data_IF_581826447229
#
_entry.id   IF_581826447229
#
_cell.length_a   1.000
_cell.length_b   1.000
_cell.length_c   1.000
_cell.angle_alpha   90.00
_cell.angle_beta   90.00
_cell.angle_gamma   90.00
#
_symmetry.space_group_name_H-M   'P 1'
#
loop_
_entity.id
_entity.type
_entity.pdbx_description
1 polymer ?
#
# COMPACT_ATOMS: atom_id res chain seq x y z
N UNK A 1 5.36 28.91 -25.88
CA UNK A 1 6.38 28.20 -25.79
C UNK A 1 6.45 28.40 -24.29
N UNK A 2 7.05 30.42 -23.99
CA UNK A 2 6.77 31.47 -22.98
C UNK A 2 6.03 30.77 -21.88
N UNK A 3 4.74 31.12 -22.12
CA UNK A 3 3.64 30.42 -21.16
C UNK A 3 4.42 29.02 -20.45
N UNK A 4 4.80 27.98 -21.42
CA UNK A 4 4.90 27.03 -20.91
C UNK A 4 5.87 26.68 -19.71
N UNK A 5 7.15 27.73 -20.09
CA UNK A 5 8.43 27.42 -19.45
C UNK A 5 7.99 28.43 -18.58
N UNK A 6 7.30 29.31 -18.06
CA UNK A 6 6.69 30.08 -17.13
C UNK A 6 6.22 29.29 -16.14
N UNK A 7 5.35 28.62 -16.45
CA UNK A 7 4.44 27.29 -15.63
C UNK A 7 5.39 26.31 -14.77
N UNK A 8 6.24 26.33 -15.84
CA UNK A 8 7.35 25.10 -15.06
C UNK A 8 8.22 26.01 -14.27
N UNK A 9 8.53 26.90 -14.65
CA UNK A 9 8.95 27.74 -13.26
C UNK A 9 8.34 28.38 -11.61
N UNK A 10 6.81 28.44 -12.33
CA UNK A 10 5.84 28.90 -11.29
C UNK A 10 5.92 27.76 -10.18
N UNK A 11 6.04 26.56 -11.13
CA UNK A 11 5.73 25.12 -10.20
C UNK A 11 6.96 24.96 -9.08
N UNK A 12 7.92 25.11 -10.05
CA UNK A 12 9.62 25.07 -9.26
C UNK A 12 9.46 25.50 -7.66
N UNK A 13 8.95 27.20 -8.01
CA UNK A 13 9.15 28.16 -7.10
C UNK A 13 8.13 28.03 -5.88
N UNK A 14 6.78 27.09 -6.38
CA UNK A 14 5.59 26.75 -5.91
C UNK A 14 4.99 28.11 -5.37
N UNK A 15 5.08 29.00 -6.47
CA UNK A 15 4.12 29.94 -6.88
C UNK A 15 2.32 29.11 -7.51
N UNK A 16 1.37 28.45 -6.82
CA UNK A 16 0.25 27.75 -7.15
C UNK A 16 -0.92 28.81 -8.01
N UNK A 17 -0.76 30.21 -7.16
CA UNK A 17 -1.65 30.89 -8.19
C UNK A 17 -1.33 31.22 -9.24
N UNK A 18 0.09 31.83 -9.64
CA UNK A 18 0.45 32.22 -11.42
C UNK A 18 0.49 30.99 -11.70
N UNK A 19 0.88 29.45 -11.26
CA UNK A 19 1.08 28.45 -11.85
C UNK A 19 -0.74 28.19 -12.62
N UNK A 20 -1.91 28.22 -11.53
CA UNK A 20 -3.39 28.14 -11.68
C UNK A 20 -3.56 29.31 -13.32
N UNK A 21 -3.30 30.37 -12.76
CA UNK A 21 -3.18 31.68 -13.92
C UNK A 21 -2.95 31.31 -15.57
N UNK A 22 -1.39 31.07 -15.31
CA UNK A 22 -0.83 30.50 -16.77
C UNK A 22 -1.43 29.66 -17.41
N UNK A 23 -1.99 28.42 -16.51
CA UNK A 23 -2.58 26.86 -17.37
C UNK A 23 -3.76 27.42 -17.51
N UNK A 24 -4.72 28.15 -17.45
CA UNK A 24 -5.98 28.99 -17.53
C UNK A 24 -5.41 29.57 -18.88
N UNK A 25 -4.82 30.55 -19.32
CA UNK A 25 -4.06 31.43 -20.66
C UNK A 25 -3.78 30.13 -21.74
N UNK A 26 -3.06 29.07 -20.88
CA UNK A 26 -2.87 28.08 -21.65
C UNK A 26 -3.66 27.23 -22.67
N UNK A 27 -4.76 26.85 -21.54
CA UNK A 27 -5.76 26.23 -22.09
C UNK A 27 -6.68 26.89 -22.99
N UNK A 28 -6.88 28.51 -23.16
CA UNK A 28 -7.49 29.09 -23.82
C UNK A 28 -6.87 29.53 -25.22
N UNK A 29 -5.73 29.49 -25.15
CA UNK A 29 -5.32 29.53 -26.51
C UNK A 29 -4.53 28.01 -27.01
N UNK A 30 -4.86 27.12 -26.63
CA UNK A 30 -4.61 26.11 -27.31
C UNK A 30 -5.59 25.33 -26.54
N UNK A 31 -6.99 24.99 -26.87
CA UNK A 31 -7.71 24.05 -26.39
C UNK A 31 -7.94 22.57 -26.84
N UNK A 32 -7.36 22.16 -27.98
CA UNK A 32 -7.04 21.05 -28.59
C UNK A 32 -6.04 19.99 -27.86
N UNK A 33 -4.98 21.01 -27.22
CA UNK A 33 -3.94 19.74 -26.73
C UNK A 33 -4.89 19.19 -25.66
N UNK A 34 -5.16 18.33 -25.36
CA UNK A 34 -5.05 17.50 -24.33
C UNK A 34 -3.94 17.62 -22.84
N UNK A 35 -3.13 18.14 -23.09
CA UNK A 35 -1.90 18.30 -22.24
C UNK A 35 -2.53 19.40 -21.27
N UNK A 36 -2.77 20.43 -22.19
CA UNK A 36 -3.62 21.72 -21.18
C UNK A 36 -4.69 21.67 -20.45
N UNK A 37 -5.42 20.92 -20.71
CA UNK A 37 -6.70 20.30 -19.77
C UNK A 37 -5.87 19.50 -18.69
N UNK A 38 -5.05 18.48 -18.40
CA UNK A 38 -4.64 18.16 -18.04
C UNK A 38 -3.91 18.41 -17.02
N UNK A 39 -3.00 19.77 -17.33
CA UNK A 39 -1.88 20.20 -16.41
C UNK A 39 -2.61 21.97 -15.61
N UNK A 40 -4.37 21.93 -16.74
CA UNK A 40 -4.98 22.94 -16.09
C UNK A 40 -5.76 22.34 -14.86
N UNK A 41 -6.07 20.90 -14.61
CA UNK A 41 -7.08 20.71 -13.99
C UNK A 41 -6.14 20.09 -12.35
N UNK A 42 -4.81 19.48 -12.99
CA UNK A 42 -3.85 19.48 -11.61
C UNK A 42 -3.42 20.79 -11.14
N UNK A 43 -3.33 21.82 -11.34
CA UNK A 43 -3.14 23.26 -11.15
C UNK A 43 -4.44 23.57 -10.30
N UNK A 44 -5.51 23.26 -10.48
CA UNK A 44 -6.47 23.70 -9.21
C UNK A 44 -6.58 22.27 -8.32
N UNK A 45 -6.19 20.96 -8.36
CA UNK A 45 -5.73 20.17 -7.76
C UNK A 45 -4.84 20.44 -6.11
N UNK A 46 -3.73 20.88 -6.86
CA UNK A 46 -2.82 22.00 -5.83
C UNK A 46 -3.19 22.72 -4.95
N UNK A 47 -3.88 23.30 -5.18
CA UNK A 47 -4.57 24.54 -4.75
C UNK A 47 -5.67 24.28 -4.10
N UNK A 48 -5.73 22.64 -3.56
CA UNK A 48 -7.01 22.03 -3.10
C UNK A 48 -7.99 22.54 -3.34
N UNK A 49 -8.21 23.27 -4.84
CA UNK A 49 -9.91 23.59 -5.25
C UNK A 49 -10.40 21.96 -6.23
N UNK A 50 -11.06 21.06 -5.83
CA UNK A 50 -11.31 19.53 -6.01
C UNK A 50 -12.51 20.23 -6.56
N UNK A 51 -13.78 20.69 -6.43
CA UNK A 51 -14.60 21.21 -7.48
C UNK A 51 -14.42 21.44 -8.90
N UNK A 52 -13.31 22.23 -8.47
CA UNK A 52 -13.02 22.73 -10.03
C UNK A 52 -12.41 22.01 -11.25
N UNK A 53 -11.11 21.35 -10.36
CA UNK A 53 -10.57 19.89 -10.35
C UNK A 53 -11.42 18.98 -11.08
N UNK A 54 -12.49 18.69 -10.89
CA UNK A 54 -12.96 17.65 -11.36
C UNK A 54 -13.99 18.62 -12.44
N UNK A 55 -14.77 19.59 -11.97
CA UNK A 55 -15.42 20.32 -13.39
C UNK A 55 -14.57 20.82 -15.14
N UNK A 56 -13.36 20.36 -14.18
CA UNK A 56 -12.15 20.56 -15.63
C UNK A 56 -12.54 19.16 -16.17
N UNK A 57 -11.98 17.92 -15.86
CA UNK A 57 -11.41 16.70 -16.22
C UNK A 57 -13.07 16.26 -16.66
N UNK A 58 -14.23 16.63 -16.27
CA UNK A 58 -15.41 16.42 -16.81
C UNK A 58 -15.74 16.81 -18.27
N UNK A 59 -15.36 18.43 -18.14
CA UNK A 59 -15.74 19.14 -19.38
C UNK A 59 -14.66 18.56 -20.56
N UNK A 60 -13.46 18.09 -20.19
CA UNK A 60 -12.45 17.27 -21.00
C UNK A 60 -13.15 16.09 -21.66
N UNK A 61 -13.17 15.18 -20.75
CA UNK A 61 -14.12 13.96 -21.42
C UNK A 61 -15.10 14.08 -21.93
N UNK A 62 -16.30 15.00 -22.26
CA UNK A 62 -17.42 15.32 -22.92
C UNK A 62 -17.02 15.78 -24.07
N UNK A 63 -15.81 16.79 -24.60
CA UNK A 63 -15.35 16.96 -25.42
C UNK A 63 -14.65 15.88 -26.07
N UNK A 64 -13.86 14.78 -25.53
CA UNK A 64 -13.65 13.98 -26.18
C UNK A 64 -14.72 13.08 -26.89
N UNK A 65 -15.95 12.46 -26.07
CA UNK A 65 -17.30 11.74 -26.21
C UNK A 65 -17.58 12.51 -27.52
N UNK A 66 -17.61 14.39 -27.62
CA UNK A 66 -18.29 14.76 -29.07
C UNK A 66 -17.54 14.11 -30.13
N UNK A 67 -16.36 14.58 -29.72
CA UNK A 67 -14.86 14.49 -31.01
C UNK A 67 -15.05 12.67 -31.53
N UNK A 68 -15.59 11.83 -30.82
CA UNK A 68 -15.45 10.31 -31.28
C UNK A 68 -17.14 10.28 -31.69
N UNK A 69 -18.27 10.53 -31.32
CA UNK A 69 -19.47 10.63 -32.07
C UNK A 69 -19.27 11.05 -33.50
N UNK A 70 -18.68 12.35 -33.46
CA UNK A 70 -18.79 13.19 -34.98
C UNK A 70 -17.71 12.34 -35.87
N UNK A 71 -16.98 11.50 -35.76
CA UNK A 71 -15.94 10.88 -36.54
C UNK A 71 -16.43 9.42 -37.06
N UNK A 72 -17.74 9.18 -35.77
CA UNK A 72 -18.53 7.61 -35.76
C UNK A 72 -19.51 8.23 -36.91
N UNK A 73 -20.07 9.48 -37.32
CA UNK A 73 -21.36 10.04 -37.90
C UNK A 73 -20.56 10.23 -39.30
N UNK A 74 -19.27 10.66 -39.61
CA UNK A 74 -18.92 10.97 -40.63
C UNK A 74 -17.93 10.12 -41.69
N UNK A 75 -17.81 8.86 -40.31
CA UNK A 75 -17.70 7.62 -41.79
C UNK A 75 -18.59 6.80 -42.34
N UNK A 76 -19.70 7.53 -41.56
CA UNK A 76 -21.65 6.71 -42.24
C UNK A 76 -21.67 8.04 -43.66
N UNK A 77 -21.66 9.07 -43.12
CA UNK A 77 -21.84 10.05 -44.38
C UNK A 77 -21.15 9.49 -45.59
N UNK A 78 -19.74 8.97 -45.72
CA UNK A 78 -18.94 8.68 -46.68
C UNK A 78 -18.96 7.25 -47.06
N UNK A 79 -19.97 6.29 -46.51
CA UNK A 79 -19.85 4.93 -46.69
C UNK A 79 -21.21 4.77 -47.80
N UNK A 80 -22.12 6.21 -48.50
CA UNK A 80 -22.79 5.36 -49.60
C UNK A 80 -22.56 6.29 -51.11
N UNK A 81 -21.44 5.74 -51.44
CA UNK A 81 -20.99 5.35 -53.02
C UNK A 81 -20.50 4.17 -53.70
N UNK A 82 -21.46 3.59 -54.59
CA UNK A 82 -20.90 2.36 -55.70
C UNK A 82 -20.80 0.94 -55.16
N UNK A 83 -21.73 0.18 -55.19
CA UNK A 83 -21.68 -1.18 -55.86
C UNK A 83 -21.03 -2.37 -55.10
N UNK A 84 -21.76 -3.41 -54.60
CA UNK A 84 -21.96 -4.96 -55.05
C UNK A 84 -20.54 -5.40 -54.66
N UNK A 85 -20.33 -5.98 -53.73
CA UNK A 85 -20.23 -7.92 -53.46
C UNK A 85 -20.46 -8.19 -52.04
N UNK A 86 -21.82 -9.01 -52.15
CA UNK A 86 -21.61 -9.83 -50.93
C UNK A 86 -20.92 -10.73 -50.19
N UNK A 87 -20.32 -10.24 -48.71
CA UNK A 87 -19.68 -11.17 -47.90
C UNK A 87 -19.44 -10.95 -46.82
N UNK A 88 -20.95 -11.45 -46.05
CA UNK A 88 -20.82 -11.97 -44.13
C UNK A 88 -19.78 -11.59 -43.87
N UNK A 89 -19.36 -10.56 -42.59
CA UNK A 89 -18.79 -10.94 -41.60
C UNK A 89 -19.29 -10.41 -40.41
N UNK A 90 -19.95 -10.57 -39.70
CA UNK A 90 -20.30 -10.27 -38.27
C UNK A 90 -18.86 -10.23 -37.29
N UNK A 91 -18.08 -8.98 -37.04
CA UNK A 91 -17.41 -8.97 -36.12
C UNK A 91 -18.27 -7.64 -35.80
N UNK A 92 -18.15 -7.76 -34.35
CA UNK A 92 -18.29 -6.75 -33.73
C UNK A 92 -16.83 -5.81 -33.71
N UNK A 93 -16.88 -4.90 -34.32
CA UNK A 93 -15.56 -3.82 -34.64
C UNK A 93 -15.89 -2.85 -33.08
N UNK A 94 -15.49 -3.14 -32.26
CA UNK A 94 -14.70 -1.78 -31.22
C UNK A 94 -13.73 -1.59 -31.89
N UNK A 95 -13.42 -0.62 -32.14
CA UNK A 95 -12.92 0.77 -32.71
C UNK A 95 -11.92 0.07 -31.48
N UNK A 96 -10.52 -0.20 -32.04
CA UNK A 96 -9.73 -0.51 -30.58
C UNK A 96 -8.81 0.68 -30.62
N UNK A 97 -9.06 1.21 -29.33
CA UNK A 97 -8.17 2.19 -29.12
C UNK A 97 -6.86 1.99 -28.99
N UNK A 98 -5.77 2.78 -28.95
CA UNK A 98 -4.36 2.75 -29.14
C UNK A 98 -3.98 2.04 -27.44
N UNK A 99 -2.97 1.77 -27.51
CA UNK A 99 -2.28 0.95 -26.06
C UNK A 99 -2.23 1.76 -25.10
N UNK A 100 -1.54 3.30 -25.92
CA UNK A 100 -1.19 4.53 -25.22
C UNK A 100 -2.52 5.10 -24.60
N UNK A 101 -3.84 5.17 -25.39
CA UNK A 101 -4.79 5.91 -25.18
C UNK A 101 -5.85 4.76 -24.08
N UNK A 102 -6.05 3.62 -24.22
CA UNK A 102 -6.05 2.81 -22.87
C UNK A 102 -5.35 3.09 -22.09
N UNK A 103 -3.90 3.45 -21.63
CA UNK A 103 -3.24 3.56 -20.52
C UNK A 103 -3.92 5.03 -19.84
N UNK A 104 -3.69 5.83 -20.62
CA UNK A 104 -4.44 7.47 -20.32
C UNK A 104 -5.57 7.05 -19.83
N UNK A 105 -6.59 6.73 -20.32
CA UNK A 105 -7.64 6.73 -20.06
C UNK A 105 -8.28 5.71 -18.69
N UNK A 106 -7.28 4.69 -18.50
CA UNK A 106 -6.96 4.22 -17.25
C UNK A 106 -6.49 5.12 -15.82
N UNK A 107 -5.20 5.71 -16.63
CA UNK A 107 -4.52 6.62 -15.34
C UNK A 107 -5.85 8.05 -15.03
N UNK A 108 -6.58 8.36 -16.29
CA UNK A 108 -7.31 9.22 -15.85
C UNK A 108 -8.98 8.98 -15.01
N UNK A 109 -9.14 7.69 -15.12
CA UNK A 109 -10.24 7.25 -14.34
C UNK A 109 -9.67 7.12 -12.56
N UNK A 110 -8.48 6.81 -12.72
CA UNK A 110 -7.90 6.18 -11.04
C UNK A 110 -7.18 8.06 -10.87
N UNK A 111 -7.04 8.73 -11.60
CA UNK A 111 -6.43 10.24 -10.92
C UNK A 111 -8.42 11.05 -10.94
N UNK A 112 -9.29 10.43 -11.35
CA UNK A 112 -10.22 11.60 -10.86
C UNK A 112 -11.30 10.76 -9.72
N UNK A 113 -10.79 9.74 -9.64
CA UNK A 113 -11.70 8.98 -8.22
C UNK A 113 -10.52 9.09 -7.00
N UNK A 114 -8.93 9.55 -7.29
CA UNK A 114 -8.07 9.79 -5.94
C UNK A 114 -8.74 11.28 -5.78
N UNK A 115 -9.30 12.21 -6.73
CA UNK A 115 -9.55 13.61 -6.36
C UNK A 115 -10.87 14.17 -5.71
N UNK A 116 -11.70 12.43 -6.20
CA UNK A 116 -12.78 12.53 -5.12
C UNK A 116 -12.89 11.64 -4.04
N UNK A 117 -11.94 10.93 -3.89
CA UNK A 117 -11.22 10.57 -2.69
C UNK A 117 -10.55 11.26 -1.86
N UNK A 118 -9.62 12.18 -2.11
CA UNK A 118 -9.52 13.66 -1.11
C UNK A 118 -10.22 14.62 -0.46
N UNK A 119 -11.27 14.65 -2.27
CA UNK A 119 -12.68 15.92 -1.52
C UNK A 119 -13.76 14.74 -0.23
N UNK A 120 -13.62 13.78 0.17
CA UNK A 120 -14.06 13.00 0.59
C UNK A 120 -15.18 12.24 0.54
N UNK A 121 -15.66 12.79 -1.30
CA UNK A 121 -16.76 12.13 -2.36
C UNK A 121 -17.14 10.81 -2.15
N UNK A 122 -16.57 9.43 -1.20
CA UNK A 122 -16.56 8.43 -1.52
C UNK A 122 -17.68 7.23 -1.75
N UNK A 123 -18.65 7.36 -1.87
CA UNK A 123 -19.76 6.88 -2.77
C UNK A 123 -19.46 7.28 -3.90
N UNK A 124 -19.45 8.41 -4.39
CA UNK A 124 -19.00 8.96 -5.97
C UNK A 124 -17.68 8.33 -6.22
N UNK A 125 -16.66 8.22 -5.75
CA UNK A 125 -15.52 7.76 -5.92
C UNK A 125 -15.14 6.33 -6.36
N UNK A 126 -16.16 5.51 -5.45
CA UNK A 126 -16.83 4.17 -5.41
C UNK A 126 -16.97 3.75 -6.69
N UNK A 127 -18.45 4.18 -7.36
CA UNK A 127 -19.15 4.48 -7.79
C UNK A 127 -18.42 4.40 -9.48
N UNK A 128 -17.68 5.50 -9.47
CA UNK A 128 -16.76 5.74 -10.60
C UNK A 128 -15.87 4.51 -10.92
N UNK A 129 -14.73 3.65 -9.93
CA UNK A 129 -13.99 2.95 -10.20
C UNK A 129 -15.11 1.64 -10.85
N UNK A 130 -15.92 1.03 -10.07
CA UNK A 130 -17.00 0.06 -10.54
C UNK A 130 -17.50 -0.02 -11.42
N UNK A 131 -17.63 1.13 -12.01
CA UNK A 131 -18.65 1.12 -13.30
C UNK A 131 -17.71 1.10 -14.48
N UNK A 132 -16.35 1.73 -13.99
CA UNK A 132 -15.45 2.00 -15.94
C UNK A 132 -14.54 0.69 -15.18
N UNK A 133 -14.71 -0.29 -14.24
CA UNK A 133 -13.95 -1.41 -13.86
C UNK A 133 -13.44 -1.92 -15.17
N UNK A 134 -13.90 -2.53 -15.91
CA UNK A 134 -13.48 -2.66 -17.59
C UNK A 134 -12.04 -1.90 -18.32
N UNK A 135 -12.37 -0.59 -17.75
CA UNK A 135 -11.25 0.62 -18.51
C UNK A 135 -9.87 0.59 -18.07
N UNK A 136 -9.74 0.13 -16.12
CA UNK A 136 -8.79 0.13 -15.49
C UNK A 136 -7.84 -0.88 -16.10
N UNK A 137 -6.14 -0.70 -16.44
CA UNK A 137 -5.18 -1.23 -16.54
C UNK A 137 -4.39 -1.47 -15.33
N UNK A 138 -4.18 -0.68 -14.58
CA UNK A 138 -3.86 -1.03 -12.64
C UNK A 138 -5.05 -1.44 -11.86
N UNK A 139 -5.27 -2.83 -12.25
CA UNK A 139 -6.35 -3.25 -11.15
C UNK A 139 -6.01 -3.49 -9.82
N UNK A 140 -4.74 -3.24 -9.44
CA UNK A 140 -4.25 -3.36 -8.13
C UNK A 140 -4.13 -2.05 -7.18
N UNK A 141 -3.98 -1.39 -8.17
CA UNK A 141 -4.44 0.32 -7.32
C UNK A 141 -5.60 0.87 -7.45
N UNK A 142 -6.86 0.19 -8.09
CA UNK A 142 -8.03 0.43 -8.07
C UNK A 142 -8.81 -0.27 -7.00
N UNK A 143 -8.46 -1.35 -6.52
CA UNK A 143 -8.73 -2.19 -5.66
C UNK A 143 -8.00 -1.92 -4.27
N UNK A 144 -6.53 -1.19 -4.11
CA UNK A 144 -6.28 -0.93 -2.90
C UNK A 144 -6.77 0.91 -2.70
N UNK A 145 -7.20 0.91 -3.84
CA UNK A 145 -8.29 2.71 -3.69
C UNK A 145 -9.66 2.18 -2.74
N UNK A 146 -10.21 1.22 -3.27
CA UNK A 146 -11.43 0.93 -3.12
C UNK A 146 -11.27 0.45 -2.10
N UNK A 147 -10.25 0.18 -0.79
CA UNK A 147 -10.17 -0.64 0.10
C UNK A 147 -10.22 1.26 1.13
N UNK A 148 -9.07 2.23 0.33
CA UNK A 148 -9.37 3.44 1.43
C UNK A 148 -10.42 3.85 1.72
N UNK A 149 -11.50 3.70 -0.16
CA UNK A 149 -12.36 4.47 0.51
C UNK A 149 -13.60 3.93 0.56
N UNK A 150 -13.56 2.49 0.99
CA UNK A 150 -14.86 1.80 1.62
C UNK A 150 -14.53 2.00 3.23
N UNK A 151 -13.02 2.05 3.63
CA UNK A 151 -12.78 2.74 5.01
C UNK A 151 -13.67 3.92 5.33
N UNK A 152 -13.16 5.11 4.48
CA UNK A 152 -13.87 6.03 4.46
C UNK A 152 -15.48 6.68 4.26
N UNK A 153 -15.84 5.62 3.76
CA UNK A 153 -17.08 5.90 3.49
C UNK A 153 -17.89 4.99 5.17
N UNK A 154 -17.42 3.94 5.62
CA UNK A 154 -17.77 3.76 6.47
C UNK A 154 -18.05 2.28 6.31
N UNK A 155 -18.57 1.61 4.93
CA UNK A 155 -18.71 0.46 4.52
C UNK A 155 -17.44 -0.49 5.03
N UNK A 156 -17.38 -0.80 5.86
CA UNK A 156 -16.35 -1.81 6.67
C UNK A 156 -16.52 -3.13 6.40
N UNK A 157 -17.16 -3.89 6.55
CA UNK A 157 -17.71 -5.06 5.60
C UNK A 157 -17.15 -5.55 4.19
N UNK A 158 -17.13 -4.40 3.46
CA UNK A 158 -16.73 -4.53 1.86
C UNK A 158 -15.13 -4.12 2.24
N UNK A 159 -14.62 -2.82 3.52
CA UNK A 159 -13.46 -2.97 3.03
C UNK A 159 -12.61 -4.50 3.72
N UNK A 160 -13.20 -5.29 4.96
CA UNK A 160 -12.42 -6.68 5.55
C UNK A 160 -12.25 -6.80 4.50
N UNK A 161 -13.58 -7.72 3.72
CA UNK A 161 -13.45 -8.38 2.78
C UNK A 161 -12.10 -8.52 1.35
N UNK A 162 -12.02 -7.01 1.40
CA UNK A 162 -11.34 -6.23 0.53
C UNK A 162 -9.74 -6.84 1.08
N UNK A 163 -9.49 -6.01 1.93
CA UNK A 163 -7.99 -6.04 2.68
C UNK A 163 -7.92 -7.20 2.93
N UNK A 164 -8.53 -8.35 3.03
CA UNK A 164 -8.21 -10.24 3.21
C UNK A 164 -7.81 -10.45 1.84
N UNK A 165 -8.29 -10.05 0.74
CA UNK A 165 -8.19 -10.05 -0.40
C UNK A 165 -6.87 -9.77 -0.66
N UNK A 166 -6.55 -8.62 -0.62
CA UNK A 166 -5.12 -8.04 -0.46
C UNK A 166 -4.32 -8.99 0.12
N UNK A 167 -4.31 -8.68 1.43
CA UNK A 167 -3.57 -9.78 2.42
C UNK A 167 -3.22 -11.09 1.45
N UNK A 168 -4.01 -12.31 0.98
CA UNK A 168 -4.13 -12.97 0.13
C UNK A 168 -2.95 -12.75 -0.73
N UNK A 169 -2.90 -12.08 -1.30
CA UNK A 169 -2.24 -11.43 -2.91
C UNK A 169 -0.50 -11.11 -1.84
N UNK A 170 -0.51 -9.78 -1.04
CA UNK A 170 1.10 -9.96 -0.40
C UNK A 170 0.78 -9.70 0.82
N UNK A 171 0.97 -11.02 1.88
CA UNK A 171 0.78 -10.94 3.20
C UNK A 171 1.92 -10.01 3.41
N UNK A 172 3.29 -9.71 3.42
CA UNK A 172 4.64 -8.96 3.88
C UNK A 172 3.67 -7.37 3.82
N UNK A 173 2.43 -6.57 2.83
CA UNK A 173 2.50 -5.40 2.90
C UNK A 173 1.83 -4.90 4.43
N UNK A 174 2.05 -4.74 5.14
CA UNK A 174 1.81 -4.23 6.55
C UNK A 174 0.50 -2.99 6.41
N UNK A 175 0.27 -2.45 5.47
CA UNK A 175 -0.52 -1.59 5.19
C UNK A 175 -1.89 -2.33 4.93
N UNK A 176 -2.01 -3.24 4.49
CA UNK A 176 -3.10 -4.16 4.36
C UNK A 176 -3.69 -4.61 5.87
N UNK A 177 -2.62 -4.79 6.57
CA UNK A 177 -2.84 -5.13 8.35
C UNK A 177 -3.66 -4.13 8.41
N UNK A 178 -2.50 -3.19 8.26
CA UNK A 178 -3.65 -1.75 9.15
C UNK A 178 -5.23 -1.34 8.69
N UNK A 179 -5.00 -1.52 7.06
CA UNK A 179 -6.43 -1.88 6.54
C UNK A 179 -7.51 -2.83 7.15
N UNK A 180 -7.01 -4.00 7.22
CA UNK A 180 -7.93 -4.97 7.93
C UNK A 180 -8.30 -4.81 9.44
N UNK A 181 -7.45 -4.29 9.53
CA UNK A 181 -7.87 -4.19 11.70
C UNK A 181 -8.41 -2.70 11.87
N UNK A 182 -8.40 -1.46 10.34
CA UNK A 182 -9.27 -0.34 10.77
C UNK A 182 -10.58 -0.92 10.31
N UNK A 183 -10.96 -1.62 9.11
CA UNK A 183 -12.29 -2.32 8.94
C UNK A 183 -12.99 -3.16 10.27
N UNK A 184 -12.21 -3.72 10.96
CA UNK A 184 -11.93 -4.63 12.44
C UNK A 184 -12.81 -3.58 13.40
N UNK A 185 -12.31 -2.20 13.19
CA UNK A 185 -12.59 -1.12 14.23
C UNK A 185 -11.85 -1.89 15.26
N UNK A 186 -10.65 -2.57 14.93
CA UNK A 186 -9.46 -2.57 15.88
C UNK A 186 -8.55 -1.28 15.92
N UNK A 187 -8.18 -0.98 15.21
CA UNK A 187 -7.26 0.64 14.78
C UNK A 187 -8.38 1.52 14.58
N UNK A 188 -8.79 2.42 15.38
CA UNK A 188 -9.01 3.96 15.05
C UNK A 188 -8.82 3.98 13.75
N UNK A 189 -9.87 4.91 13.19
CA UNK A 189 -9.41 5.34 11.51
C UNK A 189 -8.27 6.59 12.01
N UNK A 190 -8.05 6.68 10.87
CA UNK A 190 -6.38 7.50 10.92
C UNK A 190 -5.14 7.49 11.94
N UNK A 191 -5.49 6.37 13.08
CA UNK A 191 -4.09 6.34 13.76
C UNK A 191 -3.41 4.99 13.31
N UNK A 192 -2.59 5.55 13.02
CA UNK A 192 -1.21 4.52 12.80
C UNK A 192 -1.11 3.41 13.95
N UNK A 193 -0.16 2.39 13.73
CA UNK A 193 0.31 1.41 14.56
C UNK A 193 0.81 2.23 15.68
N UNK A 194 0.69 3.60 16.69
CA UNK A 194 1.37 3.79 17.84
C UNK A 194 1.08 2.78 18.79
N UNK A 195 1.88 1.76 19.12
CA UNK A 195 2.01 0.95 20.41
C UNK A 195 1.76 1.61 21.89
N UNK A 196 2.03 2.88 21.79
CA UNK A 196 1.66 3.13 22.92
C UNK A 196 0.00 3.02 23.99
N UNK A 197 -0.86 3.04 22.88
CA UNK A 197 -2.20 3.13 23.61
C UNK A 197 -3.49 2.12 23.28
N UNK A 198 -2.85 0.85 23.08
CA UNK A 198 -4.09 -0.11 22.44
C UNK A 198 -4.71 -0.50 23.54
N UNK A 199 -5.93 -0.66 23.84
CA UNK A 199 -6.62 -1.32 24.71
C UNK A 199 -5.77 -3.38 25.25
N UNK A 200 -5.71 -3.50 26.47
CA UNK A 200 -5.42 -5.02 26.43
C UNK A 200 -6.24 -5.91 25.03
N UNK A 201 -7.51 -5.87 25.60
CA UNK A 201 -8.94 -6.51 24.84
C UNK A 201 -8.44 -6.45 23.14
N UNK A 202 -7.67 -5.66 22.43
CA UNK A 202 -7.83 -5.08 21.70
C UNK A 202 -6.37 -6.08 20.75
N UNK A 203 -5.45 -5.97 21.74
CA UNK A 203 -3.89 -6.78 21.44
C UNK A 203 -4.17 -8.01 21.30
N UNK A 204 -5.48 -8.55 22.11
CA UNK A 204 -5.79 -9.78 22.02
C UNK A 204 -6.60 -10.69 20.85
N UNK A 205 -7.18 -9.55 20.38
CA UNK A 205 -8.27 -9.70 18.97
C UNK A 205 -7.38 -10.02 18.11
N UNK A 206 -6.33 -9.20 17.64
CA UNK A 206 -5.70 -8.73 17.04
C UNK A 206 -4.38 -9.56 16.82
N UNK A 207 -3.71 -9.86 17.68
CA UNK A 207 -2.89 -11.69 18.35
C UNK A 207 -3.54 -12.68 17.48
N UNK A 208 -4.88 -13.37 17.54
CA UNK A 208 -5.75 -14.27 17.42
C UNK A 208 -6.29 -14.05 16.02
N UNK A 209 -6.36 -12.68 15.18
CA UNK A 209 -6.58 -12.67 13.57
C UNK A 209 -5.16 -12.92 12.90
N UNK A 210 -4.19 -12.49 13.40
CA UNK A 210 -2.38 -12.73 13.21
C UNK A 210 -1.68 -13.82 13.18
N UNK A 211 -2.66 -14.89 14.14
CA UNK A 211 -2.20 -16.32 14.38
C UNK A 211 -2.96 -16.87 13.09
N UNK A 212 -4.54 -16.33 12.91
CA UNK A 212 -5.34 -17.31 11.84
C UNK A 212 -4.93 -17.00 10.73
N UNK A 213 -3.96 -15.87 10.19
CA UNK A 213 -3.20 -15.41 8.96
C UNK A 213 -1.98 -16.27 8.77
N UNK A 214 -1.11 -16.85 9.80
CA UNK A 214 0.21 -17.12 9.98
C UNK A 214 -0.29 -18.35 9.68
N UNK A 215 -1.31 -19.61 10.44
CA UNK A 215 -1.86 -20.56 9.65
C UNK A 215 -1.65 -20.32 7.97
N UNK A 216 -2.89 -19.70 7.43
CA UNK A 216 -2.89 -19.37 6.50
C UNK A 216 -1.30 -19.22 5.41
N UNK A 217 -0.69 -18.53 5.81
CA UNK A 217 0.43 -17.96 5.45
C UNK A 217 2.00 -17.69 6.10
N UNK A 218 2.37 -19.26 6.19
CA UNK A 218 3.31 -19.53 7.52
C UNK A 218 4.71 -19.23 6.80
N UNK A 219 5.10 -18.63 5.86
CA UNK A 219 5.89 -18.02 5.30
C UNK A 219 6.16 -16.82 5.29
N UNK A 220 5.02 -16.00 6.00
CA UNK A 220 4.90 -14.49 5.90
C UNK A 220 5.82 -14.07 7.34
N UNK A 221 6.55 -13.32 6.98
CA UNK A 221 7.54 -12.82 8.60
C UNK A 221 7.11 -11.72 9.47
N UNK A 222 6.13 -10.88 8.76
CA UNK A 222 4.96 -9.65 9.03
C UNK A 222 4.36 -9.78 9.92
N UNK A 223 3.32 -11.67 9.77
CA UNK A 223 2.45 -11.54 11.13
C UNK A 223 3.07 -11.89 12.17
N UNK A 224 4.33 -12.55 12.16
CA UNK A 224 5.08 -12.88 13.40
C UNK A 224 5.90 -11.59 13.89
N UNK A 225 6.37 -10.97 13.26
CA UNK A 225 6.59 -9.53 13.81
C UNK A 225 5.95 -8.73 14.31
N UNK A 226 4.39 -8.80 13.92
CA UNK A 226 3.56 -7.73 14.43
C UNK A 226 3.26 -8.64 15.75
N UNK A 227 2.96 -9.45 16.07
CA UNK A 227 2.41 -10.31 17.10
C UNK A 227 3.45 -9.83 18.26
N UNK A 228 4.80 -9.99 17.77
CA UNK A 228 5.64 -9.27 19.01
C UNK A 228 5.42 -8.32 19.32
N UNK A 229 5.00 -7.15 18.14
CA UNK A 229 4.63 -5.90 18.49
C UNK A 229 3.23 -5.69 19.40
N UNK A 230 2.86 -6.26 19.39
CA UNK A 230 1.53 -6.75 20.02
C UNK A 230 1.71 -7.20 21.59
N UNK A 231 2.34 -8.33 21.85
CA UNK A 231 2.46 -8.51 23.47
C UNK A 231 3.22 -7.39 24.49
N UNK A 232 2.50 -7.13 25.65
CA UNK A 232 2.95 -6.34 26.85
C UNK A 232 3.34 -7.41 27.93
N UNK A 233 3.54 -6.08 28.56
CA UNK A 233 3.66 -7.03 30.16
C UNK A 233 2.54 -6.85 30.98
N UNK A 234 1.42 -6.18 30.29
CA UNK A 234 0.24 -6.28 31.25
C UNK A 234 -0.52 -7.95 30.94
N UNK A 235 -0.72 -7.86 29.34
CA UNK A 235 -1.18 -9.71 29.22
C UNK A 235 0.23 -10.77 29.82
N UNK A 236 1.31 -10.31 29.98
CA UNK A 236 2.42 -11.18 30.27
C UNK A 236 3.84 -10.85 31.05
N UNK A 237 3.20 -10.77 32.70
CA UNK A 237 3.94 -10.19 32.99
C UNK A 237 5.68 -10.73 33.38
N UNK A 238 5.67 -12.29 32.70
CA UNK A 238 6.78 -12.55 32.95
C UNK A 238 7.74 -12.55 31.73
N UNK A 239 6.67 -12.17 30.20
CA UNK A 239 7.42 -12.15 29.22
C UNK A 239 7.44 -13.69 28.59
N UNK A 240 7.02 -14.37 28.71
CA UNK A 240 6.72 -15.93 28.13
C UNK A 240 6.39 -15.82 26.70
N UNK A 241 5.19 -15.26 26.54
CA UNK A 241 4.62 -15.13 25.22
C UNK A 241 5.40 -14.35 24.28
N UNK A 242 5.82 -13.36 24.24
CA UNK A 242 6.78 -12.08 24.16
C UNK A 242 8.19 -12.95 23.45
N UNK A 243 8.54 -13.47 24.52
CA UNK A 243 9.86 -14.45 24.72
C UNK A 243 9.71 -15.64 23.54
N UNK A 244 8.40 -16.28 23.42
CA UNK A 244 8.29 -17.20 22.47
C UNK A 244 8.27 -16.53 21.39
N UNK A 245 7.15 -15.56 20.76
CA UNK A 245 6.86 -15.15 19.78
C UNK A 245 8.59 -14.61 19.32
N UNK A 246 9.33 -14.00 19.66
CA UNK A 246 10.96 -13.27 19.59
C UNK A 246 11.79 -14.75 18.91
N UNK A 247 11.36 -16.27 19.32
CA UNK A 247 11.59 -17.08 19.39
C UNK A 247 11.68 -17.94 18.15
N UNK A 248 10.45 -17.67 17.96
CA UNK A 248 9.59 -18.35 16.69
C UNK A 248 10.13 -17.12 15.42
N UNK A 249 10.51 -15.89 15.65
CA UNK A 249 10.64 -15.05 14.38
C UNK A 249 12.62 -15.02 14.47
N UNK A 250 13.28 -15.79 15.20
CA UNK A 250 14.62 -15.06 15.42
C UNK A 250 15.35 -16.37 14.53
N UNK A 251 14.82 -17.74 14.99
CA UNK A 251 15.01 -19.46 14.60
C UNK A 251 15.66 -19.30 13.25
N UNK A 252 14.32 -18.44 12.33
CA UNK A 252 14.60 -18.83 10.51
C UNK A 252 16.16 -18.13 10.33
N UNK A 253 16.14 -17.00 10.91
CA UNK A 253 16.94 -15.87 10.97
C UNK A 253 18.20 -16.53 10.66
N UNK A 254 18.50 -16.90 12.20
CA UNK A 254 19.89 -17.91 12.40
C UNK A 254 20.40 -18.83 11.89
N UNK A 255 19.40 -19.59 12.00
CA UNK A 255 20.10 -20.92 10.81
C UNK A 255 19.86 -20.64 9.16
N UNK A 256 19.57 -19.56 8.36
CA UNK A 256 19.89 -18.60 7.65
C UNK A 256 20.76 -17.86 7.24
N UNK A 257 22.02 -17.59 8.42
CA UNK A 257 22.85 -16.60 8.47
C UNK A 257 22.82 -15.31 8.33
N UNK A 258 21.12 -14.53 9.07
CA UNK A 258 20.85 -13.24 8.38
C UNK A 258 21.40 -12.63 9.20
N UNK A 259 22.60 -11.72 8.85
CA UNK A 259 22.83 -10.19 10.23
C UNK A 259 22.32 -9.27 10.29
N UNK A 260 20.86 -9.21 10.09
CA UNK A 260 20.43 -7.86 10.20
C UNK A 260 19.15 -8.51 11.24
N UNK A 261 19.85 -9.19 11.76
CA UNK A 261 18.26 -9.71 13.07
C UNK A 261 18.35 -8.72 13.80
N UNK A 262 19.56 -8.37 14.67
CA UNK A 262 19.73 -7.72 15.67
C UNK A 262 19.06 -5.89 15.37
N UNK A 263 19.14 -5.57 14.05
CA UNK A 263 18.52 -4.69 13.52
C UNK A 263 17.03 -4.43 13.77
N UNK A 264 16.35 -5.85 12.74
CA UNK A 264 14.79 -5.82 13.16
C UNK A 264 14.46 -5.76 14.35
N UNK A 265 14.89 -6.38 15.73
CA UNK A 265 14.80 -6.54 16.72
C UNK A 265 14.87 -5.18 17.67
N UNK A 266 15.84 -4.10 17.40
CA UNK A 266 16.37 -2.93 18.06
C UNK A 266 15.42 -2.08 18.32
N UNK A 267 14.14 -2.16 17.74
CA UNK A 267 12.98 -1.05 17.46
C UNK A 267 12.38 -1.83 19.39
N UNK A 268 12.65 -2.84 20.01
CA UNK A 268 11.73 -3.19 20.73
C UNK A 268 12.94 -3.14 22.21
N UNK A 269 14.10 -2.84 21.74
CA UNK A 269 14.75 -2.75 22.76
C UNK A 269 14.69 -0.96 23.58
N UNK A 270 13.46 -0.08 23.24
CA UNK A 270 12.76 0.64 24.05
C UNK A 270 12.58 0.46 25.05
N UNK A 271 12.00 -0.39 25.71
CA UNK A 271 11.57 -0.82 26.58
C UNK A 271 12.94 -2.08 27.17
N UNK A 272 13.38 -1.95 28.80
CA UNK A 272 13.91 -2.53 29.13
C UNK A 272 14.07 -3.88 29.65
N UNK A 273 12.60 -3.95 29.80
CA UNK A 273 12.11 -5.17 30.06
C UNK A 273 12.24 -6.39 28.65
N UNK A 274 12.29 -5.93 27.46
CA UNK A 274 11.95 -6.39 26.21
C UNK A 274 13.56 -6.39 25.98
N UNK A 275 14.77 -5.85 26.26
CA UNK A 275 16.27 -6.11 26.56
C UNK A 275 16.47 -7.49 27.24
N UNK A 276 16.11 -7.56 28.20
CA UNK A 276 16.47 -8.42 29.40
C UNK A 276 15.92 -9.78 29.37
N UNK A 277 14.84 -9.58 28.29
CA UNK A 277 13.73 -11.08 27.93
C UNK A 277 14.68 -11.40 26.31
N UNK A 278 15.09 -10.75 25.59
CA UNK A 278 15.59 -10.43 24.18
C UNK A 278 16.75 -11.64 24.89
N UNK A 279 17.74 -10.96 25.47
CA UNK A 279 18.82 -11.18 25.79
C UNK A 279 19.25 -12.24 26.77
N UNK A 280 18.27 -13.02 27.47
CA UNK A 280 17.99 -14.35 27.95
C UNK A 280 17.61 -15.26 27.47
N UNK A 281 17.14 -15.05 26.37
CA UNK A 281 16.95 -16.14 25.29
C UNK A 281 17.88 -16.43 24.77
N UNK A 282 18.42 -15.34 23.95
CA UNK A 282 19.66 -15.42 23.00
C UNK A 282 20.82 -15.94 23.98
N UNK A 283 21.45 -15.59 25.30
CA UNK A 283 22.36 -16.38 26.23
C UNK A 283 22.18 -18.06 26.60
N UNK A 284 20.24 -18.25 26.38
CA UNK A 284 20.53 -19.42 26.26
C UNK A 284 20.47 -20.36 25.14
N UNK A 285 20.34 -19.58 24.12
CA UNK A 285 20.39 -20.47 22.51
C UNK A 285 22.33 -20.53 22.91
N UNK A 286 23.24 -19.59 23.31
CA UNK A 286 24.54 -20.04 23.40
C UNK A 286 25.02 -21.04 24.27
N UNK A 287 24.48 -21.22 25.70
CA UNK A 287 24.62 -22.43 26.22
C UNK A 287 23.98 -23.50 25.45
N UNK A 288 23.06 -23.67 25.36
CA UNK A 288 22.93 -24.84 24.45
C UNK A 288 23.52 -25.82 22.80
N UNK A 289 23.52 -24.22 22.42
CA UNK A 289 24.58 -24.95 21.44
C UNK A 289 26.40 -25.17 21.40
N UNK A 290 26.78 -24.46 22.72
CA UNK A 290 28.04 -24.56 23.54
C UNK A 290 27.87 -26.23 23.91
N UNK A 291 26.69 -26.58 24.29
CA UNK A 291 26.63 -28.16 25.48
C UNK A 291 26.47 -29.39 24.53
N UNK A 292 25.20 -29.28 23.51
CA UNK A 292 24.69 -30.02 23.26
C UNK A 292 24.58 -29.80 21.47
N UNK A 293 24.90 -28.92 20.74
CA UNK A 293 24.96 -28.50 19.42
C UNK A 293 23.13 -28.45 19.04
N UNK A 294 22.18 -28.13 19.76
CA UNK A 294 20.89 -27.95 19.71
C UNK A 294 20.48 -26.58 20.09
N UNK A 295 19.45 -25.91 19.43
CA UNK A 295 18.90 -24.89 19.91
C UNK A 295 17.72 -25.56 20.92
N UNK A 296 17.34 -24.80 22.08
CA UNK A 296 16.60 -25.33 23.11
C UNK A 296 15.36 -25.60 22.23
N UNK A 297 14.40 -26.42 22.88
CA UNK A 297 13.31 -27.59 22.34
C UNK A 297 13.68 -28.39 21.29
N UNK A 298 14.60 -28.47 20.46
CA UNK A 298 14.88 -28.73 18.95
C UNK A 298 15.86 -30.31 19.44
N UNK A 299 15.34 -30.94 18.53
CA UNK A 299 15.98 -32.44 19.00
C UNK A 299 17.24 -32.40 17.82
N UNK A 300 17.35 -31.54 16.52
CA UNK A 300 18.31 -31.84 15.76
C UNK A 300 19.57 -30.97 16.08
N UNK A 301 20.46 -31.72 15.50
CA UNK A 301 21.49 -30.78 15.89
C UNK A 301 21.72 -29.49 14.55
N UNK A 302 22.08 -28.72 15.16
CA UNK A 302 22.21 -27.17 14.24
C UNK A 302 23.82 -27.33 13.60
N UNK A 303 23.79 -26.50 12.76
CA UNK A 303 25.27 -26.40 11.80
C UNK A 303 26.01 -25.29 12.64
N UNK A 304 27.16 -25.30 12.99
CA UNK A 304 28.15 -24.60 13.79
C UNK A 304 28.67 -23.00 13.49
N UNK A 305 27.42 -22.72 12.39
CA UNK A 305 27.62 -21.11 11.61
C UNK A 305 26.51 -20.84 13.12
N UNK A 306 25.70 -21.57 12.85
CA UNK A 306 24.26 -21.13 14.02
C UNK A 306 24.74 -20.36 15.53
N UNK A 307 25.59 -21.13 15.92
CA UNK A 307 26.61 -20.65 17.03
C UNK A 307 26.96 -19.36 16.76
N UNK A 308 27.42 -19.06 15.35
CA UNK A 308 28.38 -17.66 14.78
C UNK A 308 27.53 -16.52 15.04
N UNK A 309 26.21 -16.63 14.19
CA UNK A 309 24.85 -15.79 14.41
C UNK A 309 24.64 -15.29 15.81
N UNK A 310 24.19 -16.55 16.65
CA UNK A 310 23.86 -16.28 18.22
C UNK A 310 25.14 -15.05 18.70
N UNK A 311 26.32 -15.21 18.32
CA UNK A 311 27.39 -15.07 19.13
C UNK A 311 27.09 -13.44 18.45
N UNK A 312 27.20 -13.27 17.22
CA UNK A 312 27.24 -12.05 16.55
C UNK A 312 26.27 -11.01 17.03
N UNK A 313 24.77 -11.88 17.10
CA UNK A 313 23.41 -11.27 17.85
C UNK A 313 24.17 -10.50 19.46
N UNK A 314 24.12 -11.46 20.22
CA UNK A 314 24.98 -11.19 21.34
C UNK A 314 25.66 -10.19 21.81
N UNK A 315 26.69 -9.89 20.76
CA UNK A 315 27.89 -9.17 20.83
C UNK A 315 27.06 -7.47 20.68
N UNK A 316 26.35 -7.57 19.48
CA UNK A 316 25.17 -6.05 19.18
C UNK A 316 24.62 -6.12 20.59
N UNK A 317 23.75 -6.69 20.92
CA UNK A 317 23.36 -6.84 22.06
C UNK A 317 23.81 -6.10 23.21
N UNK A 318 24.68 -6.61 23.85
CA UNK A 318 25.83 -6.46 25.02
C UNK A 318 26.47 -4.96 24.69
N UNK A 319 26.96 -4.93 22.97
CA UNK A 319 27.32 -3.22 22.87
C UNK A 319 26.27 -2.43 22.92
N UNK A 320 24.76 -2.34 22.29
CA UNK A 320 23.87 -1.70 22.87
C UNK A 320 23.67 -1.24 24.42
N UNK A 321 23.98 -2.10 25.11
CA UNK A 321 23.53 -2.01 26.12
C UNK A 321 24.58 -1.32 27.23
N UNK A 322 25.78 -1.74 26.97
CA UNK A 322 26.96 -0.93 27.32
C UNK A 322 28.10 -1.78 28.10
N UNK A 323 27.59 -3.21 27.87
CA UNK A 323 28.63 -3.90 28.50
C UNK A 323 29.51 -4.72 27.72
N UNK A 324 30.58 -3.64 27.48
CA UNK A 324 31.42 -3.43 26.41
C UNK A 324 32.53 -4.57 26.27
N UNK A 325 32.63 -5.40 28.28
CA UNK A 325 33.64 -6.42 27.99
C UNK A 325 33.26 -8.06 27.66
N UNK A 326 31.67 -7.75 27.44
CA UNK A 326 31.04 -9.04 26.84
C UNK A 326 30.59 -8.95 25.42
N UNK A 327 30.79 -7.70 24.84
CA UNK A 327 30.66 -7.39 23.22
C UNK A 327 31.93 -7.91 22.85
#
# INVERSE_FOLDING_TARGET
QILRDLSLLQIQMRDLNGFVQTRRQLLTLRPAQRTNWIAFAVSHHLVRNYDMCLHVIDAYEKTTTQDTAKAQDQKKDRGNDSSSSSSNNNSSGSGSSSPDEQFETSEMVLYKARVMEESKQFDKAIGLILSEDNKLLDKLGAKEALGRMYLGSGQLDKAEALYRELIDRNPENTRYHDGLFNAMELLGVDKGFEEDVLPLQVRQKMIREYEALKEKHPKCIAFVRRIIDLHSCEDDPKGENFANAVDVYARPWLKKGVPSLFQSLKALYKNDKNVDLIGNLFESYEKSLRGEEKLPKEEDKQAPDVLVWVLAFLAQHYDYVGQIQKA
#
